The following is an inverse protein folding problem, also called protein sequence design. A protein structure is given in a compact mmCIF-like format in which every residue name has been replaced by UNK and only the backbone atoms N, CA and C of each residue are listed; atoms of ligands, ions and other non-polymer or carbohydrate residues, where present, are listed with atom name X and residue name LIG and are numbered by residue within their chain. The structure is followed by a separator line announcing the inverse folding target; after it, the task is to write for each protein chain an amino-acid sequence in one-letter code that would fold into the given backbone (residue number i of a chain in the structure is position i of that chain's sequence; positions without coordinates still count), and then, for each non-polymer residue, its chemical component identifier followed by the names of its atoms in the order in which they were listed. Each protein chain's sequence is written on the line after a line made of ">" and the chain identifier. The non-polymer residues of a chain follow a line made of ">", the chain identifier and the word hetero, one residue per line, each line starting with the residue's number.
data_IF_573469782171
#
_entry.id   IF_573469782171
#
_cell.length_a   1.000
_cell.length_b   1.000
_cell.length_c   1.000
_cell.angle_alpha   90.00
_cell.angle_beta   90.00
_cell.angle_gamma   90.00
#
_symmetry.space_group_name_H-M   'P 1'
#
loop_
_entity.id
_entity.type
_entity.pdbx_description
1 polymer ?
#
# COMPACT_ATOMS: atom_id res chain seq x y z
N UNK A 1 0.60 -15.17 0.52
CA UNK A 1 0.65 -13.93 0.80
C UNK A 1 2.44 -13.77 0.22
N UNK A 2 2.27 -12.66 -0.55
CA UNK A 2 3.31 -11.45 -1.34
C UNK A 2 3.79 -10.59 -0.19
N UNK A 3 5.21 -10.75 -0.59
CA UNK A 3 6.35 -9.81 0.08
C UNK A 3 7.17 -8.98 -0.78
N UNK A 4 7.19 -7.48 -0.61
CA UNK A 4 8.65 -6.77 -1.63
C UNK A 4 9.07 -5.88 -0.81
N UNK A 5 10.21 -5.77 -1.07
CA UNK A 5 11.34 -4.60 -0.17
C UNK A 5 11.42 -3.40 -1.36
N UNK A 6 11.37 -2.55 -1.22
CA UNK A 6 11.42 -1.15 -1.84
C UNK A 6 12.73 -0.05 -1.36
N UNK A 7 13.59 0.13 -1.73
CA UNK A 7 14.34 1.23 -1.32
C UNK A 7 14.18 2.33 -2.17
N UNK A 8 13.88 3.24 -1.26
CA UNK A 8 13.58 4.51 -2.37
C UNK A 8 14.93 5.38 -1.75
N UNK A 9 15.36 5.92 -2.65
CA UNK A 9 17.15 7.31 -2.61
C UNK A 9 16.68 8.26 -1.43
N UNK A 10 17.56 8.38 -0.75
CA UNK A 10 17.57 8.57 0.37
C UNK A 10 17.80 7.78 1.48
N UNK A 11 18.22 6.20 1.49
CA UNK A 11 17.81 5.59 2.74
C UNK A 11 16.53 5.14 3.46
N UNK A 12 15.61 5.38 2.69
CA UNK A 12 14.60 5.23 3.58
C UNK A 12 14.03 3.83 2.89
N UNK A 13 13.28 2.60 4.06
CA UNK A 13 13.03 1.56 3.12
C UNK A 13 11.58 1.39 3.38
N UNK A 14 10.62 1.04 2.20
CA UNK A 14 9.17 0.98 2.34
C UNK A 14 9.45 -1.12 2.14
N UNK A 15 8.24 -1.54 2.87
CA UNK A 15 8.07 -3.16 2.27
C UNK A 15 6.90 -2.94 2.78
N UNK A 16 6.10 -4.03 1.77
CA UNK A 16 5.03 -3.81 1.27
C UNK A 16 4.60 -5.29 1.37
N UNK A 17 4.16 -6.29 2.36
CA UNK A 17 3.08 -7.27 2.51
C UNK A 17 1.61 -7.15 1.76
N UNK A 18 1.29 -8.32 0.86
CA UNK A 18 -0.26 -8.01 0.33
C UNK A 18 -0.70 -9.58 0.48
N UNK A 19 -1.69 -10.20 0.81
CA UNK A 19 -2.26 -11.27 1.07
C UNK A 19 -3.87 -11.36 -0.46
N UNK A 20 -3.16 -11.91 -1.18
CA UNK A 20 -4.44 -12.17 -2.20
C UNK A 20 -5.00 -13.40 -2.40
N UNK A 21 -6.54 -13.25 -2.34
CA UNK A 21 -7.07 -13.94 -2.26
C UNK A 21 -8.28 -13.65 -3.12
N UNK A 22 -8.67 -15.39 -3.72
CA UNK A 22 -9.85 -14.83 -5.24
C UNK A 22 -9.80 -14.05 -6.42
N UNK A 23 -8.44 -13.40 -6.61
CA UNK A 23 -8.30 -12.60 -6.99
C UNK A 23 -8.50 -10.99 -6.82
N UNK A 24 -8.12 -10.97 -5.44
CA UNK A 24 -8.93 -9.56 -4.86
C UNK A 24 -7.47 -9.65 -3.65
N UNK A 25 -6.73 -8.07 -3.33
CA UNK A 25 -6.10 -8.30 -2.04
C UNK A 25 -7.26 -8.40 -0.62
N UNK A 26 -7.05 -9.34 0.11
CA UNK A 26 -7.80 -9.68 1.00
C UNK A 26 -7.02 -8.78 1.90
N UNK A 27 -5.82 -8.33 2.22
CA UNK A 27 -4.84 -7.34 3.18
C UNK A 27 -3.87 -7.08 2.79
N UNK A 28 -3.45 -5.59 3.41
CA UNK A 28 -1.88 -4.45 2.41
C UNK A 28 -1.96 -4.55 3.61
N UNK A 29 -0.29 -4.67 4.19
CA UNK A 29 0.38 -4.29 5.15
C UNK A 29 1.71 -2.87 4.73
N UNK A 30 1.87 -1.76 4.99
CA UNK A 30 3.13 -0.70 4.79
C UNK A 30 3.84 -0.60 5.81
N UNK A 31 4.98 -1.36 5.65
CA UNK A 31 6.01 -0.81 6.93
C UNK A 31 7.42 -0.67 6.45
N UNK A 32 7.31 0.43 6.96
CA UNK A 32 9.30 0.89 6.75
C UNK A 32 9.50 2.31 7.90
N UNK A 33 11.20 2.18 7.33
CA UNK A 33 11.17 3.98 7.70
C UNK A 33 11.35 4.82 7.05
N UNK A 34 10.00 5.58 7.09
CA UNK A 34 9.28 6.49 6.23
C UNK A 34 8.73 7.54 7.51
N UNK A 35 8.79 8.64 7.10
CA UNK A 35 7.65 9.68 7.71
C UNK A 35 6.54 9.92 7.25
N UNK A 36 5.68 9.44 7.86
CA UNK A 36 3.91 10.08 6.88
C UNK A 36 3.36 10.41 7.83
N UNK A 37 2.82 11.84 7.63
CA UNK A 37 2.27 13.13 8.30
C UNK A 37 1.05 13.27 7.88
N UNK A 38 -0.28 12.91 8.48
CA UNK A 38 -0.42 12.37 9.70
C UNK A 38 -0.43 11.21 9.67
N UNK A 39 0.28 10.18 10.25
CA UNK A 39 0.38 8.67 10.41
C UNK A 39 -0.63 7.75 9.74
N UNK A 40 -2.25 8.18 10.33
CA UNK A 40 -2.96 7.72 10.18
C UNK A 40 -3.46 7.00 8.58
N UNK A 41 -2.97 8.04 7.67
CA UNK A 41 -2.93 7.71 6.24
C UNK A 41 -2.13 6.58 5.73
N UNK A 42 -1.06 6.16 6.78
CA UNK A 42 -0.71 4.60 6.32
C UNK A 42 -1.98 3.50 6.15
N UNK A 43 -2.62 3.57 7.32
CA UNK A 43 -4.50 2.71 7.55
C UNK A 43 -5.19 3.29 6.64
N UNK A 44 -5.14 4.08 5.57
CA UNK A 44 -5.95 4.52 5.04
C UNK A 44 -5.77 3.90 3.72
N UNK A 45 -4.45 4.16 3.13
CA UNK A 45 -3.97 3.12 2.44
C UNK A 45 -4.11 1.88 2.42
N UNK A 46 -3.86 1.27 3.67
CA UNK A 46 -3.88 -0.33 3.40
C UNK A 46 -5.68 -0.57 3.39
N UNK A 47 -6.39 -0.09 3.77
CA UNK A 47 -7.72 -0.20 3.84
C UNK A 47 -7.73 -0.21 2.25
N UNK A 48 -7.56 1.06 1.87
CA UNK A 48 -7.97 1.20 0.71
C UNK A 48 -7.32 0.07 -0.79
N UNK A 49 -6.45 -0.66 -0.54
CA UNK A 49 -6.16 -1.63 -1.57
C UNK A 49 -7.29 -3.39 -1.11
N UNK A 50 -7.19 -3.32 0.33
CA UNK A 50 -8.36 -4.37 0.53
C UNK A 50 -9.38 -4.33 -0.17
N UNK A 51 -9.84 -5.65 -0.68
CA UNK A 51 -11.14 -5.40 -1.54
C UNK A 51 -11.11 -5.52 -2.87
N UNK A 52 -9.57 -4.73 -3.35
CA UNK A 52 -9.35 -4.19 -4.95
C UNK A 52 -8.42 -5.70 -5.61
N UNK A 53 -9.80 -5.76 -7.09
CA UNK A 53 -9.14 -6.77 -7.80
C UNK A 53 -7.77 -6.55 -8.64
N UNK A 54 -6.80 -7.73 -8.30
CA UNK A 54 -5.50 -7.64 -8.91
C UNK A 54 -6.19 -8.20 -10.78
N UNK A 55 -5.15 -7.25 -11.61
CA UNK A 55 -4.34 -6.29 -11.51
C UNK A 55 -4.95 -5.04 -11.26
N UNK A 56 -3.96 -4.14 -10.47
CA UNK A 56 -4.28 -3.02 -9.87
C UNK A 56 -3.90 -2.00 -10.55
N UNK A 57 -5.08 -0.97 -11.01
CA UNK A 57 -4.73 0.10 -11.42
C UNK A 57 -4.15 1.35 -10.79
N UNK A 58 -3.17 1.76 -10.85
CA UNK A 58 -2.35 2.49 -10.37
C UNK A 58 -2.65 4.10 -10.14
N UNK A 59 -3.25 4.47 -11.04
CA UNK A 59 -4.28 5.82 -11.51
C UNK A 59 -5.20 5.71 -10.92
N UNK A 60 -6.13 4.49 -11.17
CA UNK A 60 -7.38 4.48 -9.61
C UNK A 60 -7.01 4.61 -8.38
N UNK A 61 -6.31 3.93 -7.97
CA UNK A 61 -5.56 4.36 -6.58
C UNK A 61 -5.29 5.55 -6.23
N UNK A 62 -4.84 6.03 -6.95
CA UNK A 62 -3.81 7.48 -6.26
C UNK A 62 -5.27 8.33 -6.64
N UNK A 63 -6.15 8.54 -7.45
CA UNK A 63 -7.48 8.97 -7.40
C UNK A 63 -8.56 8.86 -5.91
N UNK A 64 -8.77 7.52 -5.65
CA UNK A 64 -9.04 7.51 -4.86
C UNK A 64 -8.35 7.54 -3.31
N UNK A 65 -7.16 7.97 -3.27
CA UNK A 65 -6.63 8.11 -1.75
C UNK A 65 -7.23 9.68 -1.67
N UNK A 66 -7.39 10.73 -2.70
CA UNK A 66 -7.68 12.03 -2.42
C UNK A 66 -6.37 13.18 -1.57
N UNK A 67 -5.18 12.80 -1.53
CA UNK A 67 -4.27 13.31 -0.63
C UNK A 67 -4.06 14.16 -1.47
N UNK A 68 -4.58 15.96 -1.13
CA UNK A 68 -4.36 16.87 -1.45
C UNK A 68 -2.87 17.41 -1.05
#
# INVERSE_FOLDING_TARGET
>A
MAETIYKVHGGKMLRAKVCVEDGKIKDAMITGDFFLHPEEDISKIEKLFAGRPIPLDSKACVEALKIS
#
